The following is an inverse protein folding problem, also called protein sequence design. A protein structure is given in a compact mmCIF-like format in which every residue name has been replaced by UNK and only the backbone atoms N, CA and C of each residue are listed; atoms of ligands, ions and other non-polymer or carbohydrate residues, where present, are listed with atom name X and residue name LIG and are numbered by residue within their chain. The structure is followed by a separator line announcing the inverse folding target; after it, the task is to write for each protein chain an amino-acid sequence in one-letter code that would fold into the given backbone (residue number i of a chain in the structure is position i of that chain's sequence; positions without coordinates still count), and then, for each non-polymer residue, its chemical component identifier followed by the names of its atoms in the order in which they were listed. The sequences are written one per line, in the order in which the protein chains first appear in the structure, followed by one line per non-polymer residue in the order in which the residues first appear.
data_IF_280491616451
#
_entry.id   IF_280491616451
#
_cell.length_a   1.000
_cell.length_b   1.000
_cell.length_c   1.000
_cell.angle_alpha   90.00
_cell.angle_beta   90.00
_cell.angle_gamma   90.00
#
_symmetry.space_group_name_H-M   'P 1'
#
loop_
_entity.id
_entity.type
_entity.pdbx_description
1 polymer ?
#
# COMPACT_ATOMS: atom_id res chain seq x y z
N UNK A 1 14.20 -7.94 -1.06
CA UNK A 1 15.00 -7.52 -0.27
C UNK A 1 14.73 -6.94 1.08
N UNK A 2 14.26 -7.46 2.55
CA UNK A 2 13.76 -6.43 3.61
C UNK A 2 14.41 -5.42 4.30
N UNK A 3 13.89 -4.65 3.91
CA UNK A 3 14.47 -3.14 4.57
C UNK A 3 14.09 -3.00 6.50
N UNK A 4 15.02 -3.19 6.83
CA UNK A 4 15.00 -2.61 8.53
C UNK A 4 15.43 -0.98 8.60
N UNK A 5 14.54 -0.50 9.61
CA UNK A 5 15.19 0.74 10.28
C UNK A 5 14.84 1.03 11.65
N UNK A 6 14.99 1.88 12.26
CA UNK A 6 14.90 2.23 13.31
C UNK A 6 14.89 3.41 13.82
N UNK A 7 13.95 3.46 14.82
CA UNK A 7 13.71 5.09 15.17
C UNK A 7 13.61 4.98 16.20
N UNK A 8 13.86 6.12 17.48
CA UNK A 8 13.23 6.39 19.18
C UNK A 8 12.54 7.49 19.36
N UNK A 9 11.68 7.03 19.96
CA UNK A 9 10.73 8.19 20.56
C UNK A 9 10.98 8.28 21.95
N UNK A 10 10.95 10.03 22.43
CA UNK A 10 11.19 10.18 23.92
C UNK A 10 9.60 8.90 24.68
N UNK A 11 9.07 8.93 24.28
CA UNK A 11 7.97 8.37 25.14
C UNK A 11 7.27 7.24 24.29
N UNK A 12 6.34 6.66 24.98
CA UNK A 12 5.07 5.91 23.89
C UNK A 12 3.89 6.04 23.03
N UNK A 13 3.06 7.45 23.88
CA UNK A 13 2.72 8.49 23.46
C UNK A 13 3.39 8.56 21.98
N UNK A 14 4.72 9.26 21.47
CA UNK A 14 4.85 9.62 20.55
C UNK A 14 5.24 8.49 19.52
N UNK A 15 5.75 7.31 20.05
CA UNK A 15 5.84 6.69 19.31
C UNK A 15 3.76 6.13 18.40
N UNK A 16 3.10 6.43 19.60
CA UNK A 16 1.32 5.82 18.88
C UNK A 16 0.85 7.00 18.26
N UNK A 17 1.42 8.21 18.58
CA UNK A 17 1.07 9.47 17.52
C UNK A 17 1.33 9.16 16.08
N UNK A 18 2.75 8.98 15.89
CA UNK A 18 3.38 8.34 14.65
C UNK A 18 2.93 7.65 13.97
N UNK A 19 2.72 6.37 14.22
CA UNK A 19 1.79 5.27 14.08
C UNK A 19 0.65 5.47 13.48
N UNK A 20 -0.33 6.57 14.71
CA UNK A 20 -1.52 6.97 14.07
C UNK A 20 -1.85 8.19 12.87
N UNK A 21 -0.21 8.49 12.57
CA UNK A 21 0.06 9.62 11.05
C UNK A 21 -0.16 8.57 10.30
N UNK A 22 0.72 7.25 9.98
CA UNK A 22 1.11 6.91 8.91
C UNK A 22 0.09 5.93 8.91
N UNK A 23 -0.58 5.63 9.84
CA UNK A 23 -2.14 4.86 9.43
C UNK A 23 -3.03 6.31 8.65
N UNK A 24 -3.21 7.05 8.74
CA UNK A 24 -3.92 8.05 8.32
C UNK A 24 -3.65 8.13 6.74
N UNK A 25 -2.31 8.44 7.02
CA UNK A 25 -1.73 8.97 5.49
C UNK A 25 -1.78 7.80 4.53
N UNK A 26 -1.84 6.37 4.89
CA UNK A 26 -2.38 5.40 4.17
C UNK A 26 -3.91 5.07 3.80
N UNK A 27 -4.49 5.13 5.07
CA UNK A 27 -5.76 5.68 4.52
C UNK A 27 -6.42 6.71 3.16
N UNK A 28 -5.75 7.57 3.34
CA UNK A 28 -6.10 8.22 2.11
C UNK A 28 -5.60 7.99 1.41
N UNK A 29 -4.40 7.69 1.10
CA UNK A 29 -3.88 6.61 -0.43
C UNK A 29 -4.30 5.48 -0.83
N UNK A 30 -4.79 5.11 0.17
CA UNK A 30 -5.89 3.59 -0.54
C UNK A 30 -7.20 4.47 -1.06
N UNK A 31 -8.19 4.88 0.03
CA UNK A 31 -9.07 6.12 -0.99
C UNK A 31 -8.95 6.77 -2.25
N UNK A 32 -7.85 7.10 -2.61
CA UNK A 32 -7.55 7.81 -3.80
C UNK A 32 -7.55 6.34 -4.73
N UNK A 33 -6.47 5.76 -4.71
CA UNK A 33 -6.03 4.73 -5.57
C UNK A 33 -7.71 3.92 -5.70
N UNK A 34 -8.61 3.65 -4.66
CA UNK A 34 -9.87 3.17 -4.83
C UNK A 34 -10.65 3.65 -5.93
N UNK A 35 -10.38 4.92 -5.84
CA UNK A 35 -11.30 6.15 -6.54
C UNK A 35 -11.49 6.31 -8.00
N UNK A 36 -9.61 6.12 -7.91
CA UNK A 36 -9.16 5.95 -9.55
C UNK A 36 -9.74 4.64 -9.99
N UNK A 37 -9.84 3.00 -9.41
CA UNK A 37 -9.65 2.16 -9.68
C UNK A 37 -11.46 1.79 -10.52
N UNK A 38 -12.36 2.64 -9.44
CA UNK A 38 -13.99 3.04 -9.91
C UNK A 38 -14.05 4.03 -11.13
N UNK A 39 -13.15 5.15 -11.10
CA UNK A 39 -13.12 5.63 -12.54
C UNK A 39 -12.64 4.98 -13.58
N UNK A 40 -11.74 3.71 -13.52
CA UNK A 40 -11.61 3.19 -15.11
C UNK A 40 -12.33 2.04 -15.35
N UNK A 41 -13.56 1.49 -14.73
CA UNK A 41 -14.62 0.45 -15.05
C UNK A 41 -15.49 0.94 -16.25
N UNK A 42 -15.70 1.76 -16.38
CA UNK A 42 -16.87 2.04 -17.73
C UNK A 42 -15.61 2.34 -19.26
N UNK A 43 -14.46 2.84 -18.97
CA UNK A 43 -13.31 2.59 -19.99
C UNK A 43 -12.88 0.82 -19.86
N UNK A 44 -12.86 0.42 -18.84
CA UNK A 44 -12.57 -1.07 -19.02
C UNK A 44 -13.29 -2.03 -19.85
N UNK A 45 -15.18 -1.38 -19.08
CA UNK A 45 -16.06 -3.05 -19.94
C UNK A 45 -16.38 -1.92 -21.79
N UNK A 46 -15.56 -0.89 -21.84
CA UNK A 46 -16.02 -0.31 -23.39
C UNK A 46 -15.00 -1.22 -24.28
N UNK A 47 -13.52 -1.20 -23.58
CA UNK A 47 -12.78 -1.91 -23.88
C UNK A 47 -12.56 -3.30 -23.90
N UNK A 48 -13.42 -3.99 -22.93
CA UNK A 48 -13.82 -5.35 -23.47
C UNK A 48 -14.91 -5.43 -24.51
N UNK A 49 -15.52 -5.05 -24.64
CA UNK A 49 -16.91 -5.25 -25.58
C UNK A 49 -16.36 -5.08 -27.21
N UNK A 50 -15.37 -3.89 -26.90
CA UNK A 50 -14.32 -3.68 -28.42
C UNK A 50 -14.02 -4.95 -28.58
N UNK A 51 -12.89 -5.49 -27.82
CA UNK A 51 -12.22 -6.87 -27.91
C UNK A 51 -12.95 -7.62 -28.45
N UNK A 52 -14.37 -8.21 -27.80
CA UNK A 52 -14.78 -9.30 -28.08
C UNK A 52 -15.41 -9.03 -29.70
N UNK A 53 -15.93 -7.59 -30.17
CA UNK A 53 -16.36 -7.38 -31.56
C UNK A 53 -15.05 -8.12 -32.23
N UNK A 54 -14.03 -7.45 -31.86
CA UNK A 54 -12.74 -7.35 -32.71
C UNK A 54 -12.32 -8.89 -32.86
N UNK A 55 -12.36 -10.08 -31.89
CA UNK A 55 -11.95 -11.07 -32.02
C UNK A 55 -12.91 -11.99 -32.71
N UNK A 56 -14.04 -11.28 -33.38
CA UNK A 56 -14.70 -12.10 -34.70
C UNK A 56 -14.77 -11.91 -35.83
N UNK A 57 -13.72 -10.57 -36.06
CA UNK A 57 -13.76 -10.38 -37.23
C UNK A 57 -11.81 -10.40 -37.43
N UNK A 58 -11.33 -10.52 -36.50
CA UNK A 58 -9.69 -11.00 -36.25
C UNK A 58 -9.22 -12.42 -35.43
N UNK A 59 -8.56 -12.93 -36.16
CA UNK A 59 -7.87 -14.29 -36.04
C UNK A 59 -6.44 -13.69 -34.92
N UNK A 60 -6.82 -13.32 -33.68
CA UNK A 60 -5.73 -12.75 -32.35
C UNK A 60 -4.97 -11.38 -32.82
N UNK A 61 -4.79 -10.60 -32.23
CA UNK A 61 -4.32 -11.02 -30.63
C UNK A 61 -4.42 -9.87 -29.85
N UNK A 62 -4.65 -9.46 -29.04
CA UNK A 62 -4.04 -7.96 -28.28
C UNK A 62 -2.78 -7.98 -27.67
N UNK A 63 -1.80 -6.77 -28.66
CA UNK A 63 -0.84 -6.65 -27.95
C UNK A 63 -0.75 -5.73 -26.84
N UNK A 64 -0.18 -6.52 -25.06
CA UNK A 64 -0.17 -5.44 -24.56
C UNK A 64 0.54 -4.64 -24.76
N UNK A 65 0.77 -3.08 -24.66
CA UNK A 65 1.26 -2.24 -24.81
C UNK A 65 2.41 -2.61 -23.26
N UNK A 66 3.89 -2.96 -23.99
CA UNK A 66 5.17 -3.15 -22.96
C UNK A 66 5.62 -1.82 -21.94
N UNK A 67 5.94 -2.06 -21.21
CA UNK A 67 6.38 -1.33 -20.55
C UNK A 67 8.09 -0.68 -20.99
N UNK A 68 8.45 0.25 -20.92
CA UNK A 68 9.76 0.65 -21.02
C UNK A 68 10.91 0.69 -19.52
N UNK A 69 11.70 -0.47 -19.37
CA UNK A 69 12.31 -0.80 -18.21
C UNK A 69 13.83 0.58 -18.37
N UNK A 70 13.95 0.99 -17.27
CA UNK A 70 14.68 2.06 -16.79
C UNK A 70 15.68 1.69 -15.92
N UNK A 71 16.46 0.98 -15.16
CA UNK A 71 17.42 1.15 -14.55
C UNK A 71 16.42 0.38 -13.33
N UNK A 72 15.88 -0.50 -13.10
CA UNK A 72 14.46 -1.37 -12.43
C UNK A 72 13.38 -0.62 -12.32
N UNK A 73 13.04 0.95 -13.52
CA UNK A 73 12.02 1.68 -13.20
C UNK A 73 10.98 0.99 -14.56
N UNK A 74 9.82 0.54 -14.31
CA UNK A 74 8.62 0.38 -15.53
C UNK A 74 8.03 1.95 -15.60
N UNK A 75 8.35 1.58 -17.02
CA UNK A 75 7.73 3.33 -17.51
C UNK A 75 6.52 2.83 -18.42
N UNK A 76 5.23 3.04 -18.38
CA UNK A 76 4.22 3.03 -19.24
C UNK A 76 3.81 4.04 -19.72
N UNK A 77 3.69 4.49 -21.31
CA UNK A 77 2.86 5.47 -21.87
C UNK A 77 1.56 5.02 -22.44
N UNK A 78 0.53 5.52 -21.89
CA UNK A 78 -0.72 5.30 -22.39
C UNK A 78 -0.98 3.92 -21.60
N UNK A 79 -1.13 3.59 -21.37
CA UNK A 79 -1.22 1.49 -20.79
C UNK A 79 -2.47 1.81 -21.25
N UNK A 80 -3.14 0.52 -22.17
CA UNK A 80 -4.43 0.19 -22.04
C UNK A 80 -5.46 -0.08 -20.73
N UNK A 81 -6.54 0.49 -20.61
CA UNK A 81 -7.54 0.46 -19.86
C UNK A 81 -6.87 -0.76 -18.86
N UNK A 82 -6.58 -1.91 -19.25
CA UNK A 82 -6.15 -3.67 -18.49
C UNK A 82 -5.49 -3.30 -17.63
N UNK A 83 -4.27 -2.75 -18.58
CA UNK A 83 -3.04 -3.12 -18.21
C UNK A 83 -2.77 -1.64 -16.89
N UNK A 84 -3.19 -0.87 -16.98
CA UNK A 84 -3.51 0.49 -16.08
C UNK A 84 -3.93 0.14 -14.49
N UNK A 85 -5.43 -0.67 -14.93
CA UNK A 85 -6.58 -1.09 -13.92
C UNK A 85 -5.56 -2.08 -13.46
N UNK A 86 -4.94 -2.89 -13.56
CA UNK A 86 -3.81 -4.03 -13.14
C UNK A 86 -3.08 -3.37 -12.48
N UNK A 87 -2.51 -2.64 -12.75
CA UNK A 87 -1.12 -2.11 -11.98
C UNK A 87 -1.76 -1.27 -10.90
N UNK A 88 -2.45 -0.39 -10.61
CA UNK A 88 -3.56 0.07 -9.55
C UNK A 88 -4.09 -0.99 -8.82
N UNK A 89 -4.80 -1.83 -8.87
CA UNK A 89 -5.14 -2.99 -8.38
C UNK A 89 -3.97 -3.79 -7.82
N UNK A 90 -3.02 -4.13 -8.03
CA UNK A 90 -1.77 -4.66 -7.55
C UNK A 90 -1.57 -3.61 -6.35
N UNK A 91 -1.29 -2.33 -6.43
CA UNK A 91 -1.02 -1.06 -5.51
C UNK A 91 -1.96 -1.36 -4.72
N UNK A 92 -3.50 -1.21 -4.76
CA UNK A 92 -4.57 -0.99 -4.07
C UNK A 92 -4.43 -2.31 -3.08
N UNK A 93 -4.16 -3.89 -3.32
CA UNK A 93 -4.40 -4.97 -2.45
C UNK A 93 -2.84 -4.45 -1.47
N UNK A 94 -1.85 -4.42 -2.02
CA UNK A 94 -0.98 -4.05 -1.17
C UNK A 94 -0.92 -3.08 -0.37
N UNK A 95 -1.87 -2.33 -0.24
CA UNK A 95 -1.63 -0.74 0.41
C UNK A 95 -2.84 -1.03 1.52
N UNK A 96 -3.92 -1.80 1.14
CA UNK A 96 -4.56 -2.39 2.14
C UNK A 96 -4.63 -3.46 2.79
N UNK A 97 -3.28 -4.17 2.64
CA UNK A 97 -3.08 -5.37 3.17
C UNK A 97 -2.21 -4.98 4.55
N UNK A 98 -1.51 -3.95 3.75
CA UNK A 98 -0.26 -2.99 4.94
C UNK A 98 -1.20 -2.26 5.83
N UNK A 99 -2.32 -1.55 5.32
CA UNK A 99 -3.22 -1.07 6.38
C UNK A 99 -3.95 -1.60 7.79
N UNK A 100 -4.23 -2.97 7.20
CA UNK A 100 -4.87 -3.91 7.88
C UNK A 100 -3.46 -4.07 9.26
N UNK A 101 -2.32 -4.36 8.46
CA UNK A 101 -1.77 -4.67 9.97
C UNK A 101 -1.23 -3.70 10.30
N UNK A 102 -1.10 -2.60 10.02
CA UNK A 102 -0.52 -1.65 10.93
C UNK A 102 -1.68 -1.41 11.32
N UNK A 103 -3.07 -1.51 11.65
CA UNK A 103 -4.14 -1.04 12.35
C UNK A 103 -4.25 -2.04 13.54
N UNK A 104 -3.51 -3.15 13.18
CA UNK A 104 -3.54 -4.27 14.08
C UNK A 104 -2.45 -3.89 14.80
N UNK A 105 -1.12 -3.79 14.32
CA UNK A 105 -0.41 -3.54 15.19
C UNK A 105 -0.05 -2.53 16.19
N UNK A 106 -0.93 -1.58 15.92
CA UNK A 106 -1.28 -0.41 16.63
C UNK A 106 -2.24 -0.58 17.87
N UNK A 107 -3.09 -1.65 17.75
CA UNK A 107 -4.12 -1.85 18.83
C UNK A 107 -3.54 -2.67 19.66
N UNK A 108 -2.49 -3.64 19.33
CA UNK A 108 -1.61 -4.26 20.12
C UNK A 108 -0.28 -3.53 20.98
N UNK A 109 0.25 -2.77 20.60
CA UNK A 109 1.32 -2.01 21.30
C UNK A 109 0.22 -0.67 22.04
N UNK A 110 -0.87 -0.20 21.77
CA UNK A 110 -1.77 0.40 22.71
C UNK A 110 -1.91 -0.57 23.49
N UNK A 111 -2.34 -1.46 23.58
CA UNK A 111 -2.90 -2.43 24.61
C UNK A 111 -1.53 -2.82 25.59
N UNK A 112 -0.33 -3.22 25.04
CA UNK A 112 0.86 -3.59 26.07
C UNK A 112 1.70 -2.40 26.69
N UNK A 113 1.32 -0.97 25.84
CA UNK A 113 2.06 0.15 26.93
C UNK A 113 1.35 0.36 27.73
N UNK A 114 -0.19 0.08 27.48
CA UNK A 114 -1.28 0.80 28.58
C UNK A 114 -1.31 -0.43 30.11
N UNK A 115 -1.18 -1.55 29.59
CA UNK A 115 -1.41 -2.44 30.84
C UNK A 115 0.38 -2.97 31.18
N UNK A 116 0.64 -2.42 30.33
CA UNK A 116 2.91 -2.45 30.75
C UNK A 116 3.05 -1.27 31.93
N UNK A 117 2.24 -0.29 31.94
CA UNK A 117 2.47 1.10 32.48
C UNK A 117 3.58 1.79 31.77
N UNK A 118 3.49 1.51 30.59
CA UNK A 118 5.08 2.22 29.50
C UNK A 118 5.01 3.39 29.03
N UNK A 119 3.64 4.45 29.33
CA UNK A 119 3.40 5.38 28.91
C UNK A 119 4.41 6.32 28.82
N UNK A 120 5.21 6.52 29.88
CA UNK A 120 6.54 7.77 30.37
C UNK A 120 7.60 6.81 29.52
N UNK A 121 8.08 6.26 29.14
CA UNK A 121 9.34 5.44 28.79
C UNK A 121 9.69 5.45 27.45
N UNK A 122 11.13 5.65 27.46
CA UNK A 122 11.56 5.71 25.97
C UNK A 122 11.29 4.37 25.20
N UNK A 123 11.42 4.89 24.28
CA UNK A 123 10.84 3.27 23.02
C UNK A 123 11.81 3.63 22.04
N UNK A 124 12.15 2.39 21.37
CA UNK A 124 12.71 2.55 20.50
C UNK A 124 12.71 1.37 19.50
N UNK A 125 12.44 1.60 18.40
CA UNK A 125 11.35 0.81 17.21
C UNK A 125 11.82 0.44 16.12
N UNK A 126 11.94 -0.94 16.38
CA UNK A 126 12.67 -1.60 14.83
C UNK A 126 11.70 -1.70 13.50
N UNK A 127 11.23 -1.22 12.36
CA UNK A 127 10.68 -1.76 11.29
C UNK A 127 11.37 -2.15 10.73
N UNK A 128 10.17 -3.27 9.85
CA UNK A 128 10.56 -4.08 8.56
C UNK A 128 9.60 -3.73 7.06
N UNK A 129 10.26 -2.87 6.10
CA UNK A 129 9.52 -2.50 5.07
C UNK A 129 8.45 -1.46 5.62
N UNK A 130 8.98 -0.57 6.70
CA UNK A 130 7.82 0.41 7.13
C UNK A 130 6.67 0.10 8.15
N UNK A 131 7.33 -1.06 8.62
CA UNK A 131 6.14 -2.06 9.74
C UNK A 131 6.55 -2.23 11.20
N UNK A 132 6.12 -1.49 12.16
CA UNK A 132 6.95 -2.22 13.67
C UNK A 132 7.21 -3.10 13.43
N UNK A 133 8.09 -3.62 14.37
CA UNK A 133 8.49 -5.56 14.11
C UNK A 133 8.93 -5.54 15.74
N UNK A 134 9.48 -4.68 16.17
CA UNK A 134 10.37 -5.07 17.65
C UNK A 134 10.08 -3.54 18.27
N UNK A 135 9.64 -3.47 19.74
CA UNK A 135 9.84 -2.39 20.90
C UNK A 135 10.48 -2.50 21.72
N UNK A 136 11.53 -1.80 21.77
CA UNK A 136 12.55 -1.63 23.12
C UNK A 136 11.83 -0.95 23.95
N UNK A 137 11.71 -1.03 25.46
CA UNK A 137 11.67 0.08 26.18
C UNK A 137 12.38 0.15 27.24
N UNK A 138 13.39 1.30 27.48
CA UNK A 138 13.90 1.82 28.02
C UNK A 138 13.76 2.84 29.48
N UNK A 139 13.78 2.41 30.50
CA UNK A 139 13.32 2.98 31.80
C UNK A 139 14.08 3.13 33.14
#
# INVERSE_FOLDING_TARGET
MDVYSVKSYPDAGQFLADLDRQIRELEEAVRAVSAELESLKPSLERYRRLQDLLKKFSGGGSERSAPIEITGLQLYIDPSPISRHEILEESYRHMADLLSVLKKVREVAQSVIREGGLESLRITVQFKNGVPVKLIVTG
#
